data_IF_684543989101
#
_entry.id   IF_684543989101
#
_cell.length_a   1.000
_cell.length_b   1.000
_cell.length_c   1.000
_cell.angle_alpha   90.00
_cell.angle_beta   90.00
_cell.angle_gamma   90.00
#
_symmetry.space_group_name_H-M   'P 1'
#
loop_
_entity.id
_entity.type
_entity.pdbx_description
1 polymer ?
#
# COMPACT_ATOMS: atom_id res chain seq x y z
N UNK A 1 -14.18 -7.51 31.92
CA UNK A 1 -12.66 -7.45 31.15
C UNK A 1 -12.57 -7.58 29.82
N UNK A 2 -12.72 -6.62 28.82
CA UNK A 2 -12.65 -6.87 27.87
C UNK A 2 -11.10 -7.33 27.53
N UNK A 3 -10.61 -8.43 27.06
CA UNK A 3 -9.35 -9.04 26.55
C UNK A 3 -9.04 -7.93 25.24
N UNK A 4 -8.14 -6.81 25.27
CA UNK A 4 -7.89 -5.77 24.10
C UNK A 4 -6.98 -6.99 23.36
N UNK A 5 -7.59 -7.60 22.05
CA UNK A 5 -6.79 -8.53 21.38
C UNK A 5 -5.38 -7.04 21.07
N UNK A 6 -4.05 -7.68 20.74
CA UNK A 6 -3.24 -6.59 20.12
C UNK A 6 -3.08 -6.91 18.95
N UNK A 7 -2.47 -5.69 18.28
CA UNK A 7 -2.47 -5.88 16.78
C UNK A 7 -1.74 -6.35 16.22
N UNK A 8 -1.64 -7.02 15.24
CA UNK A 8 -0.25 -7.17 14.34
C UNK A 8 0.16 -5.75 13.53
N UNK A 9 1.15 -6.04 12.97
CA UNK A 9 1.83 -4.96 12.38
C UNK A 9 3.07 -5.29 11.44
N UNK A 10 3.14 -4.42 10.05
CA UNK A 10 4.30 -5.19 9.43
C UNK A 10 5.20 -4.78 10.18
N UNK A 11 7.14 -5.73 10.03
CA UNK A 11 7.92 -5.36 10.76
C UNK A 11 8.96 -6.05 10.12
N UNK A 12 9.26 -5.06 9.50
CA UNK A 12 10.22 -4.98 8.10
C UNK A 12 11.53 -3.85 8.25
N UNK A 13 12.62 -4.21 8.16
CA UNK A 13 13.71 -3.03 8.46
C UNK A 13 14.14 -2.54 6.96
N UNK A 14 13.95 -0.91 6.60
CA UNK A 14 14.52 -0.93 4.96
C UNK A 14 14.58 -1.25 3.92
N UNK A 15 13.21 -1.75 3.75
CA UNK A 15 12.72 -2.08 2.32
C UNK A 15 13.08 -0.94 1.37
N UNK A 16 13.46 -1.13 0.53
CA UNK A 16 13.59 -0.05 -1.01
C UNK A 16 12.27 -0.01 -1.74
N UNK A 17 12.46 0.99 -2.39
CA UNK A 17 11.04 1.07 -3.34
C UNK A 17 11.07 0.03 -4.59
N UNK A 18 9.83 -0.45 -4.18
CA UNK A 18 9.48 -1.75 -4.91
C UNK A 18 9.51 -3.19 -4.38
N UNK A 19 10.33 -3.35 -3.41
CA UNK A 19 10.35 -4.40 -2.43
C UNK A 19 9.30 -5.02 -1.77
N UNK A 20 8.36 -5.79 -1.56
CA UNK A 20 7.42 -6.61 -0.75
C UNK A 20 7.81 -6.51 0.73
N UNK A 21 7.09 -5.79 2.14
CA UNK A 21 6.87 -6.18 3.31
C UNK A 21 6.15 -7.58 3.12
N UNK A 22 7.14 -9.30 3.48
CA UNK A 22 6.33 -10.66 3.61
C UNK A 22 5.81 -10.32 5.45
N UNK A 23 6.91 -10.11 6.13
CA UNK A 23 7.26 -9.81 7.89
C UNK A 23 5.79 -9.29 8.67
N UNK A 24 5.66 -10.07 9.19
CA UNK A 24 4.62 -9.57 10.19
C UNK A 24 4.70 -9.55 11.47
N UNK A 25 4.53 -9.32 12.62
CA UNK A 25 4.70 -9.27 13.98
C UNK A 25 3.61 -9.01 15.12
N UNK A 26 3.02 -9.79 15.71
CA UNK A 26 2.04 -9.62 16.85
C UNK A 26 3.00 -8.51 18.21
N UNK A 27 1.77 -7.33 18.27
CA UNK A 27 2.39 -6.61 18.91
C UNK A 27 2.63 -6.73 20.62
N UNK A 28 3.75 -6.44 21.27
CA UNK A 28 3.42 -7.19 22.61
C UNK A 28 2.00 -6.26 23.87
N UNK A 29 2.21 -6.47 24.66
CA UNK A 29 1.27 -5.90 25.62
C UNK A 29 2.00 -4.13 25.96
N UNK A 30 0.94 -3.52 25.66
CA UNK A 30 1.08 -1.90 25.56
C UNK A 30 1.46 -1.44 24.53
N UNK A 31 2.02 -2.36 23.16
CA UNK A 31 2.48 -1.78 21.64
C UNK A 31 1.41 -2.06 21.05
N UNK A 32 0.54 -0.76 20.86
CA UNK A 32 -1.54 -0.64 20.45
C UNK A 32 -1.06 -0.06 18.80
N UNK A 33 0.33 0.38 18.87
CA UNK A 33 0.15 1.38 17.44
C UNK A 33 1.18 0.48 16.31
N UNK A 34 0.87 0.48 15.11
CA UNK A 34 1.97 0.89 14.24
C UNK A 34 2.05 1.25 13.78
N UNK A 35 4.09 1.39 13.11
CA UNK A 35 4.59 2.68 12.84
C UNK A 35 4.75 2.30 11.67
N UNK A 36 5.29 3.39 11.20
CA UNK A 36 5.93 3.36 9.51
C UNK A 36 7.14 4.37 10.11
N UNK A 37 7.99 4.22 9.48
CA UNK A 37 8.85 5.41 8.67
C UNK A 37 9.31 5.54 7.25
N UNK A 38 9.26 6.34 6.78
CA UNK A 38 10.00 6.18 5.25
C UNK A 38 10.91 7.27 4.95
N UNK A 39 11.80 6.97 4.49
CA UNK A 39 12.79 8.06 3.99
C UNK A 39 13.14 8.16 2.69
N UNK A 40 12.94 9.29 1.89
CA UNK A 40 13.19 9.84 1.06
C UNK A 40 14.49 10.75 0.54
N UNK A 41 15.30 10.16 -0.53
CA UNK A 41 16.15 11.55 -0.86
C UNK A 41 16.82 10.81 -1.66
N UNK A 42 17.94 11.82 -2.55
CA UNK A 42 18.96 11.19 -3.36
C UNK A 42 20.11 10.89 -2.49
N UNK A 43 20.94 9.80 -3.62
CA UNK A 43 22.14 8.83 -2.94
C UNK A 43 22.48 9.36 -3.96
N UNK A 44 24.27 8.56 -4.31
CA UNK A 44 25.02 8.80 -5.33
C UNK A 44 25.16 7.69 -6.29
N UNK A 45 23.78 6.78 -6.33
CA UNK A 45 22.92 5.95 -7.38
C UNK A 45 21.80 6.55 -7.85
N UNK A 46 21.08 7.65 -7.41
CA UNK A 46 20.00 8.73 -7.73
C UNK A 46 19.10 8.46 -6.56
N UNK A 47 17.88 8.64 -6.50
CA UNK A 47 16.61 9.03 -5.54
C UNK A 47 16.19 7.73 -5.04
N UNK A 48 15.97 7.62 -3.67
CA UNK A 48 16.09 6.61 -3.20
C UNK A 48 14.81 6.79 -1.99
N UNK A 49 13.93 5.93 -1.94
CA UNK A 49 12.72 5.91 -0.96
C UNK A 49 13.02 4.44 -0.11
N UNK A 50 13.22 4.41 1.04
CA UNK A 50 13.13 2.94 1.94
C UNK A 50 11.48 3.37 2.89
N UNK A 51 11.53 2.13 3.39
CA UNK A 51 10.65 1.67 4.34
C UNK A 51 11.00 1.19 5.18
N UNK A 52 10.60 1.31 6.77
CA UNK A 52 10.67 0.49 7.54
C UNK A 52 8.96 0.80 8.64
N UNK A 53 8.73 -0.85 9.52
CA UNK A 53 7.62 -0.80 9.92
C UNK A 53 7.78 -1.51 11.00
N UNK A 54 7.40 -1.37 12.11
CA UNK A 54 6.92 -2.18 13.38
C UNK A 54 6.13 -1.75 14.94
N UNK A 55 6.07 -2.57 15.53
CA UNK A 55 4.83 -2.41 16.75
C UNK A 55 5.65 -1.01 17.71
N UNK A 56 4.97 0.15 17.99
CA UNK A 56 5.47 0.90 19.05
C UNK A 56 4.24 0.62 20.16
N UNK A 57 4.14 1.34 21.27
CA UNK A 57 3.98 1.75 22.57
C UNK A 57 3.43 3.16 22.06
N UNK A 58 3.95 3.97 21.52
CA UNK A 58 3.41 4.99 21.24
C UNK A 58 3.70 6.07 20.03
N UNK A 59 3.19 6.67 19.11
CA UNK A 59 3.78 7.17 17.95
C UNK A 59 3.11 8.45 17.75
N UNK A 60 3.89 10.14 17.28
CA UNK A 60 4.06 10.81 16.89
C UNK A 60 4.21 11.07 15.76
N UNK A 61 2.87 11.20 14.35
CA UNK A 61 3.27 11.28 13.17
C UNK A 61 4.16 12.77 12.90
N UNK A 62 5.14 12.32 12.02
CA UNK A 62 5.93 13.45 11.44
C UNK A 62 6.37 13.47 10.12
N UNK A 63 6.71 14.70 9.26
CA UNK A 63 7.04 15.05 8.57
C UNK A 63 8.63 15.77 8.50
N UNK A 64 10.18 15.67 8.83
CA UNK A 64 10.88 15.83 8.55
C UNK A 64 12.04 16.02 7.15
N UNK A 65 12.69 17.37 7.07
CA UNK A 65 13.67 17.13 6.15
C UNK A 65 15.88 17.05 7.36
N UNK A 66 16.06 16.20 7.07
CA UNK A 66 17.23 15.61 7.46
C UNK A 66 18.02 16.13 6.14
N UNK A 67 18.90 17.04 6.59
CA UNK A 67 19.85 17.18 5.34
C UNK A 67 19.01 17.46 4.00
N UNK A 68 19.22 16.44 2.85
CA UNK A 68 18.53 16.48 1.97
C UNK A 68 17.66 15.39 1.88
N UNK A 69 17.52 14.12 3.12
CA UNK A 69 16.68 13.08 2.88
C UNK A 69 15.20 13.79 3.62
N UNK A 70 14.27 13.99 3.27
CA UNK A 70 12.79 13.32 3.75
C UNK A 70 12.52 13.03 4.76
N UNK A 71 12.48 12.30 6.00
CA UNK A 71 11.82 11.38 6.77
C UNK A 71 10.43 11.85 7.17
N UNK A 72 9.45 10.80 6.87
CA UNK A 72 7.88 10.91 6.93
C UNK A 72 7.44 9.31 8.31
N UNK A 73 7.36 9.77 9.26
CA UNK A 73 6.56 8.88 10.43
C UNK A 73 5.03 9.24 10.26
N UNK A 74 4.55 7.74 10.44
CA UNK A 74 3.36 7.70 10.25
C UNK A 74 3.04 6.64 11.25
N UNK A 75 1.33 6.85 11.59
CA UNK A 75 1.12 5.68 12.97
C UNK A 75 -0.33 5.60 12.63
N UNK A 76 -0.89 4.09 12.69
CA UNK A 76 -2.17 3.61 12.87
C UNK A 76 -2.30 2.49 13.77
N UNK A 77 -3.51 1.92 14.37
CA UNK A 77 -3.65 0.80 15.39
C UNK A 77 -4.40 0.18 14.92
N UNK A 78 -4.78 -0.42 13.74
CA UNK A 78 -5.63 -1.24 13.22
C UNK A 78 -4.69 -2.37 12.56
N UNK A 79 -5.02 -4.30 12.40
CA UNK A 79 -4.07 -4.89 12.39
C UNK A 79 -3.33 -4.88 10.69
N UNK A 80 -2.45 -4.82 10.52
CA UNK A 80 -1.60 -4.63 9.14
C UNK A 80 -2.08 -3.54 8.33
N UNK A 81 -2.09 -2.02 9.25
CA UNK A 81 -2.37 -0.93 8.40
C UNK A 81 -1.27 -0.28 7.65
N UNK A 82 -0.27 -0.80 8.52
CA UNK A 82 1.69 -0.15 8.14
C UNK A 82 1.83 -0.85 7.14
N UNK A 83 1.06 -0.50 5.93
CA UNK A 83 1.79 -1.02 4.67
C UNK A 83 2.51 -0.38 3.99
N UNK A 84 3.48 -1.01 3.16
CA UNK A 84 5.01 -0.30 2.46
C UNK A 84 3.67 0.93 1.35
N UNK A 85 3.91 1.96 0.67
CA UNK A 85 3.07 2.41 -0.24
C UNK A 85 3.05 2.08 -1.22
N UNK A 86 3.83 1.51 -1.81
CA UNK A 86 3.72 0.95 -3.03
C UNK A 86 3.48 -0.29 -3.44
N UNK A 87 3.43 -1.05 -1.72
CA UNK A 87 2.81 -2.91 -1.91
C UNK A 87 0.90 -2.53 -1.85
N UNK A 88 0.71 -1.22 -1.84
CA UNK A 88 -0.91 -1.20 -2.26
C UNK A 88 -1.70 -1.66 -0.94
N UNK A 89 -2.79 -1.82 -0.55
CA UNK A 89 -3.98 -2.07 0.64
C UNK A 89 -3.71 -3.66 0.38
N UNK A 90 -3.34 -4.60 1.58
CA UNK A 90 -3.87 -6.20 1.19
C UNK A 90 -4.86 -5.99 2.22
N UNK A 91 -6.61 -6.28 0.80
CA UNK A 91 -7.96 -6.66 1.95
C UNK A 91 -7.51 -7.73 2.90
N UNK A 92 -8.92 -7.93 3.76
CA UNK A 92 -8.93 -9.30 4.31
C UNK A 92 -8.69 -10.30 4.25
N UNK A 93 -7.64 -10.89 4.70
CA UNK A 93 -6.85 -11.77 4.34
C UNK A 93 -7.70 -13.18 3.59
N UNK A 94 -7.55 -13.46 2.27
CA UNK A 94 -7.92 -14.46 1.58
C UNK A 94 -6.39 -15.39 0.72
N UNK A 95 -6.78 -17.06 1.50
CA UNK A 95 -5.12 -17.41 1.42
C UNK A 95 -5.01 -17.72 -0.14
N UNK A 96 -3.57 -17.54 0.05
CA UNK A 96 -3.04 -18.47 -1.09
C UNK A 96 -2.34 -18.06 -2.27
N UNK A 97 -0.91 -18.52 -2.58
CA UNK A 97 -0.50 -19.04 -4.29
C UNK A 97 -0.75 -17.54 -4.96
N UNK A 98 0.61 -17.58 -5.22
CA UNK A 98 1.44 -16.37 -6.68
C UNK A 98 1.13 -16.69 -7.54
N UNK A 99 0.77 -15.99 -8.79
CA UNK A 99 0.84 -15.75 -10.19
C UNK A 99 0.66 -14.54 -10.46
N UNK A 100 0.99 -14.16 -11.70
CA UNK A 100 1.30 -12.63 -11.93
C UNK A 100 -0.13 -12.87 -13.37
N UNK A 101 -0.81 -12.01 -13.13
CA UNK A 101 -1.48 -11.66 -13.80
C UNK A 101 -0.93 -10.02 -14.99
N UNK A 102 -0.32 -10.16 -15.81
CA UNK A 102 -0.43 -11.01 -17.30
C UNK A 102 -1.74 -10.28 -17.89
N UNK A 103 -1.44 -9.26 -18.64
CA UNK A 103 -2.27 -8.12 -19.91
C UNK A 103 -3.25 -8.67 -20.39
N UNK A 104 -4.58 -7.92 -19.61
CA UNK A 104 -5.88 -7.99 -20.45
C UNK A 104 -5.90 -7.40 -21.80
N UNK A 105 -5.57 -8.39 -22.89
CA UNK A 105 -6.04 -8.47 -23.90
C UNK A 105 -7.46 -8.14 -23.67
N UNK A 106 -7.84 -6.34 -24.28
CA UNK A 106 -8.94 -6.39 -24.45
C UNK A 106 -9.93 -7.17 -25.57
N UNK A 107 -10.71 -7.95 -25.79
CA UNK A 107 -11.76 -8.24 -26.73
C UNK A 107 -12.77 -7.83 -27.15
N UNK A 108 -12.41 -6.63 -27.91
CA UNK A 108 -13.18 -6.03 -28.79
C UNK A 108 -14.50 -6.56 -29.85
N UNK A 109 -15.56 -6.55 -28.85
CA UNK A 109 -16.84 -7.40 -29.59
C UNK A 109 -17.70 -5.96 -30.48
N UNK A 110 -17.31 -5.70 -31.61
CA UNK A 110 -17.87 -4.12 -32.21
C UNK A 110 -18.69 -4.90 -32.69
N UNK A 111 -20.25 -4.97 -31.88
CA UNK A 111 -21.66 -4.72 -32.42
C UNK A 111 -22.29 -3.85 -33.59
N UNK A 112 -21.60 -4.12 -34.80
CA UNK A 112 -22.57 -3.46 -35.55
C UNK A 112 -23.71 -3.43 -35.88
N UNK A 113 -25.03 -2.75 -35.43
CA UNK A 113 -26.49 -3.41 -35.65
C UNK A 113 -26.89 -1.88 -36.31
N UNK A 114 -27.64 -1.46 -37.04
CA UNK A 114 -28.73 -1.62 -37.85
C UNK A 114 -29.36 0.10 -37.67
N UNK A 115 -29.00 0.83 -38.85
CA UNK A 115 -30.05 2.12 -39.32
C UNK A 115 -31.25 1.77 -39.64
N UNK A 116 -32.51 2.40 -39.46
CA UNK A 116 -33.23 2.21 -39.73
C UNK A 116 -33.61 3.94 -40.78
N UNK A 117 -34.21 3.88 -41.99
CA UNK A 117 -33.55 5.64 -42.74
C UNK A 117 -35.37 6.10 -41.98
N UNK A 118 -34.81 7.48 -42.19
CA UNK A 118 -35.45 8.79 -42.33
C UNK A 118 -35.25 9.44 -43.56
N UNK A 119 -35.65 8.97 -44.87
CA UNK A 119 -36.10 10.04 -45.74
C UNK A 119 -37.54 10.61 -46.07
N UNK A 120 -37.92 11.82 -45.25
CA UNK A 120 -38.35 12.54 -45.55
C UNK A 120 -39.23 13.21 -46.82
N UNK A 121 -40.31 12.84 -47.46
CA UNK A 121 -40.25 13.72 -48.87
C UNK A 121 -41.21 15.45 -48.09
N UNK A 122 -41.04 16.17 -49.08
CA UNK A 122 -40.79 17.74 -49.05
C UNK A 122 -40.46 18.17 -50.24
N UNK A 123 -41.01 17.83 -51.84
CA UNK A 123 -41.57 18.74 -52.34
C UNK A 123 -41.95 18.44 -53.39
#
# INVERSE_FOLDING_TARGET
MTLRELPRCFACQSLHSGEGCSQTQRCLLGQTVCKTLISQGDTGSGPLTTYSGWCADACQPLAKKVETTLMTVTCCQTTLCNVPPWQGPQGPQGSGAGSPRGAARLATALLLSLLPGLLGAGS
#
